data_IF_246468669620
#
_entry.id   IF_246468669620
#
_cell.length_a   1.000
_cell.length_b   1.000
_cell.length_c   1.000
_cell.angle_alpha   90.00
_cell.angle_beta   90.00
_cell.angle_gamma   90.00
#
_symmetry.space_group_name_H-M   'P 1'
#
loop_
_entity.id
_entity.type
_entity.pdbx_description
1 polymer ?
#
# COMPACT_ATOMS: atom_id res chain seq x y z
N UNK A 1 11.74 -25.26 2.03
CA UNK A 1 10.46 -24.98 0.86
C UNK A 1 10.73 -23.29 1.54
N UNK A 2 11.72 -22.86 2.64
CA UNK A 2 11.92 -21.20 2.96
C UNK A 2 12.74 -20.53 1.75
N UNK A 3 13.21 -21.03 1.26
CA UNK A 3 14.48 -20.02 -0.06
C UNK A 3 13.32 -19.64 -0.84
N UNK A 4 11.96 -20.38 -1.35
CA UNK A 4 11.40 -19.55 -2.53
C UNK A 4 10.71 -18.17 -1.92
N UNK A 5 10.55 -17.96 -0.30
CA UNK A 5 9.54 -17.64 -0.07
C UNK A 5 11.05 -15.65 -0.11
N UNK A 6 12.21 -16.39 0.91
CA UNK A 6 12.92 -15.36 0.77
C UNK A 6 13.56 -14.71 -0.39
N UNK A 7 13.49 -15.32 -1.26
CA UNK A 7 13.84 -15.03 -3.15
C UNK A 7 12.78 -13.71 -3.02
N UNK A 8 11.05 -14.12 -3.26
CA UNK A 8 10.34 -13.15 -3.62
C UNK A 8 9.89 -12.51 -2.68
N UNK A 9 10.48 -11.99 -1.37
CA UNK A 9 10.40 -11.42 -0.21
C UNK A 9 11.61 -10.10 -0.76
N UNK A 10 12.87 -10.68 -1.44
CA UNK A 10 14.03 -9.67 -1.71
C UNK A 10 13.31 -9.14 -2.99
N UNK A 11 12.91 -10.16 -3.94
CA UNK A 11 12.56 -9.66 -4.96
C UNK A 11 11.33 -8.49 -4.91
N UNK A 12 10.70 -8.39 -4.38
CA UNK A 12 9.85 -7.33 -4.19
C UNK A 12 9.89 -5.86 -3.47
N UNK A 13 11.64 -5.94 -2.28
CA UNK A 13 12.09 -5.20 -1.58
C UNK A 13 12.75 -4.47 -2.85
N UNK A 14 13.25 -5.50 -4.41
CA UNK A 14 14.15 -3.89 -5.01
C UNK A 14 13.16 -3.72 -5.63
N UNK A 15 11.62 -3.83 -6.12
CA UNK A 15 10.55 -3.64 -6.60
C UNK A 15 9.78 -1.82 -5.89
N UNK A 16 10.37 -2.81 -4.55
CA UNK A 16 9.82 -1.39 -3.50
C UNK A 16 10.54 -0.18 -3.63
N UNK A 17 12.09 -0.42 -3.65
CA UNK A 17 12.99 0.10 -4.12
C UNK A 17 13.09 1.63 -5.26
N UNK A 18 12.63 0.61 -6.49
CA UNK A 18 12.38 1.18 -7.41
C UNK A 18 11.09 2.42 -7.37
N UNK A 19 9.70 1.94 -6.60
CA UNK A 19 8.74 3.09 -6.39
C UNK A 19 9.02 3.98 -5.59
N UNK A 20 9.58 3.51 -3.93
CA UNK A 20 10.01 4.38 -3.29
C UNK A 20 10.60 6.00 -3.84
N UNK A 21 11.65 5.34 -4.75
CA UNK A 21 12.88 6.16 -5.48
C UNK A 21 11.85 7.58 -6.57
N UNK A 22 10.78 6.54 -7.20
CA UNK A 22 10.06 7.11 -8.54
C UNK A 22 9.48 7.91 -7.47
N UNK A 23 8.77 7.96 -6.30
CA UNK A 23 7.89 8.49 -5.61
C UNK A 23 8.85 10.13 -5.30
N UNK A 24 9.66 9.49 -4.18
CA UNK A 24 10.90 10.67 -4.11
C UNK A 24 11.52 11.55 -4.95
N UNK A 25 11.49 10.69 -6.20
CA UNK A 25 11.87 12.34 -7.43
C UNK A 25 11.20 13.28 -7.69
N UNK A 26 9.73 12.64 -6.86
CA UNK A 26 8.92 14.04 -7.43
C UNK A 26 8.57 15.23 -6.62
N UNK A 27 9.38 15.30 -5.40
CA UNK A 27 9.40 15.82 -4.35
C UNK A 27 10.86 16.59 -3.71
N UNK A 28 11.77 15.56 -4.10
CA UNK A 28 13.22 15.57 -3.80
C UNK A 28 14.35 15.69 -4.65
N UNK A 29 15.49 16.14 -4.46
CA UNK A 29 16.65 16.31 -6.17
C UNK A 29 17.26 14.56 -5.59
N UNK A 30 17.92 14.59 -6.78
CA UNK A 30 18.73 12.95 -6.88
C UNK A 30 19.58 12.62 -5.94
N UNK A 31 20.10 13.55 -5.04
CA UNK A 31 20.79 13.48 -3.67
C UNK A 31 19.90 12.91 -2.41
N UNK A 32 18.81 13.64 -2.59
CA UNK A 32 17.57 13.40 -1.79
C UNK A 32 16.82 12.06 -2.00
N UNK A 33 16.33 11.67 -2.84
CA UNK A 33 16.15 9.85 -3.46
C UNK A 33 17.25 9.26 -2.71
N UNK A 34 18.32 9.27 -2.87
CA UNK A 34 19.52 8.85 -2.79
C UNK A 34 19.32 8.42 -0.92
N UNK A 35 18.96 9.51 -0.57
CA UNK A 35 19.28 9.28 0.83
C UNK A 35 17.92 8.68 1.76
N UNK A 36 16.80 8.93 1.30
CA UNK A 36 15.67 7.99 1.33
C UNK A 36 16.02 6.80 0.63
N UNK A 37 16.34 5.86 0.43
CA UNK A 37 16.71 4.80 0.06
C UNK A 37 17.72 4.14 1.11
N UNK A 38 18.75 5.09 1.22
CA UNK A 38 19.42 4.76 2.41
C UNK A 38 19.03 4.36 3.72
N UNK A 39 18.30 5.38 4.11
CA UNK A 39 17.37 5.53 5.27
C UNK A 39 16.97 4.40 5.74
N UNK A 40 15.76 3.93 4.85
CA UNK A 40 14.81 2.78 4.68
C UNK A 40 15.43 1.45 5.01
N UNK A 41 16.77 1.29 4.06
CA UNK A 41 17.47 0.01 4.26
C UNK A 41 18.50 0.09 5.86
N UNK A 42 18.85 1.60 5.92
CA UNK A 42 19.64 1.35 7.39
C UNK A 42 19.04 1.33 8.69
N UNK A 43 16.83 1.15 8.29
CA UNK A 43 16.02 1.16 9.72
C UNK A 43 16.27 0.03 9.99
N UNK A 44 16.02 0.16 11.58
CA UNK A 44 16.22 -1.18 12.43
C UNK A 44 15.28 -2.31 11.83
N UNK A 45 14.34 -1.86 11.49
CA UNK A 45 13.25 -3.44 10.99
C UNK A 45 13.21 -3.32 9.78
N UNK A 46 14.35 -2.54 8.82
CA UNK A 46 14.45 -3.31 7.62
C UNK A 46 14.80 -4.58 7.38
N UNK A 47 15.01 -5.47 8.32
CA UNK A 47 15.25 -7.20 8.06
C UNK A 47 13.90 -7.79 7.78
N UNK A 48 13.00 -7.15 8.33
CA UNK A 48 11.52 -7.95 7.73
C UNK A 48 11.26 -7.61 6.76
N UNK A 49 12.49 -6.62 6.28
CA UNK A 49 11.65 -6.31 4.59
C UNK A 49 12.33 -7.95 3.88
N UNK A 50 13.48 -8.13 4.00
CA UNK A 50 14.22 -9.25 3.65
C UNK A 50 13.57 -10.70 3.94
N UNK A 51 12.86 -11.04 5.04
CA UNK A 51 12.62 -11.95 5.76
C UNK A 51 11.55 -12.56 5.14
N UNK A 52 10.95 -13.64 5.16
CA UNK A 52 9.66 -14.11 4.48
C UNK A 52 8.20 -14.06 5.71
N UNK A 53 7.88 -12.36 5.39
CA UNK A 53 6.66 -11.93 5.73
C UNK A 53 6.19 -11.06 4.97
N UNK A 54 4.60 -11.12 5.22
CA UNK A 54 4.13 -10.06 4.17
C UNK A 54 4.27 -9.10 4.27
N UNK A 55 5.64 -8.44 4.70
CA UNK A 55 5.73 -7.21 4.87
C UNK A 55 6.24 -6.20 3.73
N UNK A 56 6.88 -7.03 3.22
CA UNK A 56 7.87 -6.40 2.04
C UNK A 56 6.42 -6.53 0.56
N UNK A 57 5.26 -7.23 0.55
CA UNK A 57 4.67 -7.49 -0.12
C UNK A 57 3.33 -6.38 0.00
N UNK A 58 3.40 -5.85 1.33
CA UNK A 58 2.03 -4.95 1.77
C UNK A 58 2.80 -3.21 1.07
N UNK A 59 4.30 -3.03 1.39
CA UNK A 59 5.06 -2.31 1.10
C UNK A 59 5.34 -1.72 -0.62
N UNK A 60 5.77 -3.14 -0.99
CA UNK A 60 5.29 -2.84 -2.17
C UNK A 60 3.96 -2.67 -3.07
N UNK A 61 3.01 -3.32 -2.65
CA UNK A 61 1.52 -2.73 -2.85
C UNK A 61 0.83 -1.29 -2.82
N UNK A 62 1.67 -0.63 -1.38
CA UNK A 62 1.66 1.07 -0.93
C UNK A 62 2.03 1.70 -1.84
N UNK A 63 3.44 1.29 -1.78
CA UNK A 63 4.25 2.18 -2.87
C UNK A 63 4.13 2.31 -4.12
N UNK A 64 3.46 1.92 -4.71
CA UNK A 64 2.99 1.14 -6.21
C UNK A 64 2.00 2.15 -6.13
N UNK A 65 1.03 1.92 -5.31
CA UNK A 65 -0.18 2.17 -5.34
C UNK A 65 -0.25 4.32 -4.98
N UNK A 66 0.46 4.27 -4.40
CA UNK A 66 0.98 6.29 -4.33
C UNK A 66 1.70 6.51 -5.34
N UNK A 67 2.49 5.72 -5.94
CA UNK A 67 3.20 6.16 -7.05
C UNK A 67 1.95 6.65 -8.32
N UNK A 68 1.12 5.65 -8.43
CA UNK A 68 0.10 5.70 -9.40
C UNK A 68 -1.27 6.43 -9.53
N UNK A 69 -1.63 6.91 -7.76
CA UNK A 69 -2.40 8.40 -7.62
C UNK A 69 -1.61 9.31 -7.87
N UNK A 70 -0.12 9.99 -7.55
CA UNK A 70 0.46 10.48 -7.93
C UNK A 70 0.64 11.29 -9.12
N UNK A 71 0.41 9.64 -10.04
CA UNK A 71 0.74 10.14 -11.58
C UNK A 71 -0.84 10.32 -12.09
N UNK A 72 -2.34 10.60 -11.06
CA UNK A 72 -3.21 10.12 -11.94
C UNK A 72 -4.07 8.99 -12.81
N UNK A 73 -3.34 8.20 -12.63
CA UNK A 73 -3.71 6.94 -12.80
C UNK A 73 -4.43 6.20 -11.37
N UNK A 74 -6.12 6.40 -11.73
CA UNK A 74 -6.28 6.17 -10.41
C UNK A 74 -6.80 4.50 -10.32
N UNK A 75 -7.35 3.73 -11.53
CA UNK A 75 -7.83 2.82 -11.81
C UNK A 75 -6.46 1.58 -11.70
N UNK A 76 -4.57 1.79 -11.51
CA UNK A 76 -4.02 1.05 -11.04
C UNK A 76 -3.91 1.39 -9.75
N UNK A 77 -4.14 2.73 -9.16
CA UNK A 77 -4.23 2.93 -7.87
C UNK A 77 -5.10 2.14 -6.87
N UNK A 78 -5.65 2.25 -7.17
CA UNK A 78 -7.41 1.44 -6.60
C UNK A 78 -7.00 0.03 -6.97
N UNK A 79 -6.48 -0.61 -7.80
CA UNK A 79 -5.99 -2.20 -7.87
C UNK A 79 -5.21 -2.56 -6.98
N UNK A 80 -3.78 -2.03 -6.90
CA UNK A 80 -3.29 -1.91 -6.02
C UNK A 80 -3.39 -1.88 -4.56
N UNK A 81 -4.35 -0.93 -4.11
CA UNK A 81 -4.61 -0.69 -2.78
C UNK A 81 -5.82 -1.96 -2.07
N UNK A 82 -6.30 -2.22 -3.35
CA UNK A 82 -6.68 -3.50 -2.90
C UNK A 82 -6.01 -4.52 -2.44
N UNK A 83 -5.00 -4.51 -2.98
CA UNK A 83 -4.37 -6.17 -2.71
C UNK A 83 -3.54 -5.49 -0.83
N UNK A 84 -3.22 -3.95 -1.72
CA UNK A 84 -2.53 -3.65 -0.10
C UNK A 84 -3.59 -3.85 1.22
N UNK A 85 -5.46 -3.77 1.21
CA UNK A 85 -5.94 -4.33 2.09
C UNK A 85 -6.28 -5.26 2.24
N UNK A 86 -5.87 -6.39 1.26
CA UNK A 86 -5.79 -7.83 1.71
C UNK A 86 -5.07 -8.14 2.09
N UNK A 87 -3.64 -7.70 2.41
CA UNK A 87 -2.68 -8.24 2.99
C UNK A 87 -2.69 -7.42 4.43
N UNK A 88 -2.91 -6.47 4.59
CA UNK A 88 -3.25 -5.30 6.12
C UNK A 88 -4.58 -4.88 6.36
N UNK A 89 -5.19 -4.74 7.14
CA UNK A 89 -6.03 -4.26 7.48
C UNK A 89 -6.06 -3.04 7.52
N UNK A 90 -4.90 -2.09 8.06
CA UNK A 90 -4.48 -0.97 8.07
C UNK A 90 -4.18 -0.56 6.49
N UNK A 91 -3.97 -1.33 5.29
CA UNK A 91 -4.34 -0.55 3.92
C UNK A 91 -5.64 0.27 3.62
N UNK A 92 -6.68 0.22 4.32
CA UNK A 92 -7.93 1.01 4.48
C UNK A 92 -7.70 2.75 4.35
N UNK A 93 -6.19 2.39 5.31
CA UNK A 93 -5.95 4.05 5.92
C UNK A 93 -5.32 4.56 4.69
N UNK A 94 -4.83 4.21 3.86
CA UNK A 94 -4.34 4.79 1.96
C UNK A 94 -5.55 5.39 1.56
N UNK A 95 -7.28 4.69 1.74
CA UNK A 95 -8.21 4.86 0.95
C UNK A 95 -8.91 6.72 1.85
N UNK A 96 -8.56 6.42 3.40
CA UNK A 96 -8.49 8.16 4.06
C UNK A 96 -7.60 9.19 3.60
N UNK A 97 -6.56 8.53 3.20
CA UNK A 97 -5.61 9.77 2.97
C UNK A 97 -6.00 9.96 1.75
N UNK A 98 -6.37 9.18 0.37
CA UNK A 98 -6.96 9.62 -1.40
C UNK A 98 -7.65 10.46 -1.18
N UNK A 99 -8.75 10.22 -0.11
CA UNK A 99 -10.31 10.99 0.00
C UNK A 99 -9.73 12.13 0.42
N UNK A 100 -9.00 12.62 1.23
CA UNK A 100 -9.03 13.92 1.60
C UNK A 100 -7.99 14.87 1.18
N UNK A 101 -6.93 13.77 0.08
CA UNK A 101 -6.08 14.38 -0.65
C UNK A 101 -7.25 15.30 -1.98
N UNK A 102 -8.37 14.30 -2.27
CA UNK A 102 -9.02 14.54 -3.81
C UNK A 102 -9.98 15.83 -2.95
N UNK A 103 -10.80 15.83 -1.58
CA UNK A 103 -11.40 16.74 -1.16
C UNK A 103 -10.63 17.67 -0.79
N UNK A 104 -9.27 18.25 -0.46
CA UNK A 104 -8.96 19.26 -0.29
C UNK A 104 -8.60 19.84 -1.97
N UNK A 105 -7.98 19.00 -2.61
CA UNK A 105 -7.95 19.44 -4.30
C UNK A 105 -9.19 19.96 -4.99
N UNK A 106 -10.69 19.45 -4.89
CA UNK A 106 -11.95 19.87 -4.56
C UNK A 106 -12.42 21.24 -4.18
N UNK A 107 -12.02 21.19 -3.35
CA UNK A 107 -11.95 22.61 -2.39
C UNK A 107 -10.97 24.03 -2.65
N UNK A 108 -9.96 23.84 -2.94
CA UNK A 108 -8.96 24.64 -3.36
C UNK A 108 -9.41 25.05 -4.67
N UNK A 109 -9.13 24.06 -5.63
CA UNK A 109 -9.04 24.44 -7.22
C UNK A 109 -10.65 23.89 -7.57
N UNK A 110 -11.57 23.85 -7.19
CA UNK A 110 -12.36 23.60 -8.11
C UNK A 110 -12.66 22.62 -9.10
N UNK A 111 -11.88 21.94 -9.17
CA UNK A 111 -11.99 20.70 -10.03
C UNK A 111 -12.71 19.53 -9.70
N UNK A 112 -13.37 18.92 -10.60
CA UNK A 112 -14.31 17.70 -10.28
C UNK A 112 -13.42 16.75 -10.36
N UNK A 113 -13.29 15.56 -9.06
CA UNK A 113 -12.97 14.04 -8.85
C UNK A 113 -13.27 13.93 -10.31
N UNK A 114 -12.15 13.28 -11.58
CA UNK A 114 -12.48 12.53 -12.57
C UNK A 114 -13.36 11.69 -12.18
N UNK A 115 -14.00 10.74 -13.29
CA UNK A 115 -15.00 9.49 -12.79
C UNK A 115 -13.72 8.54 -12.21
N UNK A 116 -12.74 8.56 -12.86
CA UNK A 116 -11.30 7.24 -12.96
C UNK A 116 -11.51 7.74 -11.00
N UNK A 117 -11.46 8.46 -10.57
CA UNK A 117 -11.44 8.59 -8.74
C UNK A 117 -12.15 7.59 -8.17
N UNK A 118 -13.14 6.97 -8.55
CA UNK A 118 -14.25 6.16 -8.03
C UNK A 118 -13.57 4.38 -7.93
N UNK A 119 -12.74 4.85 -8.65
CA UNK A 119 -11.37 2.89 -8.54
C UNK A 119 -10.85 2.85 -7.35
N UNK A 120 -10.62 4.60 -6.56
CA UNK A 120 -9.96 4.20 -5.87
C UNK A 120 -10.99 3.50 -4.37
N UNK A 121 -12.47 3.41 -4.62
CA UNK A 121 -13.48 2.66 -3.73
C UNK A 121 -13.30 1.11 -4.08
N UNK A 122 -12.05 0.78 -4.80
CA UNK A 122 -11.72 -0.16 -4.78
C UNK A 122 -10.86 -1.00 -3.73
N UNK A 123 -10.36 0.01 -2.81
CA UNK A 123 -9.67 -0.17 -1.81
C UNK A 123 -10.27 -0.67 -0.32
N UNK A 124 -11.07 0.09 0.00
CA UNK A 124 -12.12 -0.72 0.89
C UNK A 124 -12.84 -2.00 0.82
N UNK A 125 -13.17 -2.17 -0.48
CA UNK A 125 -13.50 -3.81 -0.78
C UNK A 125 -12.83 -4.77 -0.70
N UNK A 126 -11.46 -4.66 -1.08
CA UNK A 126 -10.20 -5.37 -0.07
C UNK A 126 -10.50 -6.03 1.20
N UNK A 127 -10.73 -5.52 2.02
CA UNK A 127 -11.10 -5.16 3.31
C UNK A 127 -12.58 -6.02 3.84
N UNK A 128 -13.76 -5.62 3.04
CA UNK A 128 -14.96 -6.07 2.81
C UNK A 128 -14.43 -7.95 2.17
N UNK A 129 -13.43 -7.79 1.46
CA UNK A 129 -13.17 -9.29 0.70
C UNK A 129 -12.72 -10.15 1.69
N UNK A 130 -11.79 -9.62 2.57
CA UNK A 130 -11.22 -9.87 3.57
C UNK A 130 -11.93 -10.75 4.58
N UNK A 131 -12.94 -10.04 4.96
CA UNK A 131 -13.80 -10.06 5.67
C UNK A 131 -15.09 -11.26 5.95
N UNK A 132 -15.27 -11.26 4.24
CA UNK A 132 -16.10 -12.63 4.03
C UNK A 132 -14.99 -13.70 3.81
N UNK A 133 -14.17 -13.47 3.58
CA UNK A 133 -13.44 -14.70 3.53
C UNK A 133 -13.02 -15.07 4.86
N UNK A 134 -12.66 -14.36 6.10
CA UNK A 134 -13.37 -14.62 7.46
C UNK A 134 -14.32 -15.01 8.19
N UNK A 135 -15.59 -14.61 7.49
CA UNK A 135 -16.81 -14.98 7.99
C UNK A 135 -17.22 -16.74 7.52
N UNK A 136 -16.76 -16.83 6.17
CA UNK A 136 -16.87 -18.30 5.56
C UNK A 136 -15.94 -19.00 6.03
N UNK A 137 -14.81 -18.94 6.30
CA UNK A 137 -13.73 -19.80 7.09
C UNK A 137 -14.02 -20.13 8.49
N UNK A 138 -14.04 -19.17 9.12
CA UNK A 138 -14.56 -18.72 10.65
C UNK A 138 -15.42 -18.70 11.09
N UNK A 139 -16.60 -18.45 10.77
CA UNK A 139 -18.11 -18.18 11.00
C UNK A 139 -17.80 -16.76 11.90
N UNK A 140 -16.77 -16.14 11.76
CA UNK A 140 -16.21 -14.71 12.32
C UNK A 140 -15.57 -13.92 11.59
N UNK A 141 -16.45 -12.30 10.90
CA UNK A 141 -15.97 -11.53 10.14
C UNK A 141 -14.62 -11.03 11.08
N UNK A 142 -15.00 -11.09 11.86
CA UNK A 142 -14.11 -9.70 13.48
C UNK A 142 -12.64 -10.75 13.99
N UNK A 143 -12.63 -11.33 13.82
CA UNK A 143 -11.53 -12.80 14.00
C UNK A 143 -10.16 -11.41 14.37
N UNK A 144 -9.36 -10.90 13.20
CA UNK A 144 -8.63 -10.67 13.29
C UNK A 144 -8.37 -9.44 14.57
N UNK A 145 -10.10 -8.86 14.66
CA UNK A 145 -9.74 -7.96 16.05
C UNK A 145 -9.58 -8.59 17.75
N UNK A 146 -10.83 -9.77 17.42
CA UNK A 146 -10.26 -10.43 18.42
C UNK A 146 -8.98 -11.07 18.98
N UNK A 147 -8.28 -11.57 17.90
CA UNK A 147 -6.63 -11.80 18.36
C UNK A 147 -5.69 -10.84 18.80
N UNK A 148 -6.24 -9.68 18.69
CA UNK A 148 -5.05 -8.42 18.79
C UNK A 148 -5.72 -7.85 20.46
N UNK A 149 -6.55 -8.52 20.70
CA UNK A 149 -7.27 -7.77 22.24
C UNK A 149 -7.07 -9.11 23.33
N UNK A 150 -6.25 -10.42 22.77
CA UNK A 150 -5.73 -11.23 23.61
C UNK A 150 -4.09 -11.31 23.87
#
# INVERSE_FOLDING_TARGET
MPIYGLLFSNLCLIFVLIFVYKNSNIYLNKRGCKKVLILMLIFPNSFFYSCFYRESLYLLTTSACFYFFLNKKYFWSGFLGFFASLTRVTGVIIFLAFAIELLWKYLKKKELPKRESLFLLLIPCGLIAYMVFLAWKFNEPLAFVKIQDM
#
